data_IF_592820227861
#
_entry.id   IF_592820227861
#
_cell.length_a   1.000
_cell.length_b   1.000
_cell.length_c   1.000
_cell.angle_alpha   90.00
_cell.angle_beta   90.00
_cell.angle_gamma   90.00
#
_symmetry.space_group_name_H-M   'P 1'
#
loop_
_entity.id
_entity.type
_entity.pdbx_description
1 polymer ?
#
# COMPACT_ATOMS: atom_id res chain seq x y z
N UNK A 1 1.51 -10.51 -8.45
CA UNK A 1 1.94 -9.13 -7.23
C UNK A 1 0.67 -8.51 -5.97
N UNK A 2 0.26 -7.99 -7.22
CA UNK A 2 -1.37 -7.48 -6.61
C UNK A 2 -2.33 -7.43 -5.83
N UNK A 3 -1.76 -8.82 -5.19
CA UNK A 3 -3.00 -9.48 -3.72
C UNK A 3 -2.73 -8.84 -2.58
N UNK A 4 -1.71 -7.97 -2.14
CA UNK A 4 -1.00 -7.80 -0.63
C UNK A 4 -1.44 -6.06 -1.04
N UNK A 5 -2.53 -5.74 -0.06
CA UNK A 5 -2.77 -4.94 0.37
C UNK A 5 -2.48 -3.85 1.24
N UNK A 6 -2.50 -4.12 2.46
CA UNK A 6 -1.68 -3.47 3.40
C UNK A 6 -0.72 -4.46 4.30
N UNK A 7 0.47 -3.89 4.80
CA UNK A 7 1.43 -4.35 5.66
C UNK A 7 1.31 -3.46 6.96
N UNK A 8 1.48 -4.50 8.33
CA UNK A 8 1.22 -3.54 9.27
C UNK A 8 2.32 -4.57 10.46
N UNK A 9 3.24 -3.47 11.37
CA UNK A 9 3.54 -3.88 12.16
C UNK A 9 2.98 -4.77 13.99
N UNK A 10 3.16 -5.60 14.48
CA UNK A 10 2.53 -6.22 15.94
C UNK A 10 4.29 -6.18 16.31
N UNK A 11 3.56 -6.89 17.59
CA UNK A 11 5.02 -8.14 18.46
C UNK A 11 3.91 -9.14 18.89
N UNK A 12 5.25 -10.47 19.05
CA UNK A 12 4.39 -11.39 19.66
C UNK A 12 4.63 -11.38 21.20
N UNK A 13 4.16 -12.22 22.06
CA UNK A 13 4.48 -12.52 23.64
C UNK A 13 5.73 -12.41 23.84
N UNK A 14 7.12 -12.53 22.88
CA UNK A 14 8.06 -12.70 23.12
C UNK A 14 9.00 -11.21 22.88
N UNK A 15 8.29 -10.52 22.10
CA UNK A 15 8.79 -9.07 21.68
C UNK A 15 9.02 -8.66 20.64
N UNK A 16 9.40 -10.49 19.98
CA UNK A 16 9.39 -10.23 18.18
C UNK A 16 9.01 -9.07 17.06
N UNK A 17 9.44 -8.48 16.61
CA UNK A 17 8.49 -7.82 15.50
C UNK A 17 8.27 -8.84 14.59
N UNK A 18 6.69 -9.06 14.20
CA UNK A 18 6.14 -9.45 12.99
C UNK A 18 5.57 -8.29 12.04
N UNK A 19 5.43 -8.83 10.85
CA UNK A 19 4.58 -7.95 9.67
C UNK A 19 3.53 -8.92 9.41
N UNK A 20 2.62 -8.74 9.62
CA UNK A 20 1.36 -8.92 8.90
C UNK A 20 0.67 -8.49 7.89
N UNK A 21 0.55 -9.41 6.76
CA UNK A 21 0.28 -9.02 5.14
C UNK A 21 -0.97 -9.48 4.98
N UNK A 22 -2.00 -8.73 4.86
CA UNK A 22 -3.29 -8.20 4.39
C UNK A 22 -3.21 -8.74 2.91
N UNK A 23 -4.01 -9.34 3.08
CA UNK A 23 -4.38 -10.17 1.46
C UNK A 23 -5.45 -9.42 0.66
N UNK A 24 -5.81 -9.10 -0.34
CA UNK A 24 -6.88 -8.84 -0.95
C UNK A 24 -8.39 -9.67 -1.56
N UNK A 25 -7.83 -10.76 -1.13
CA UNK A 25 -8.32 -11.82 -0.93
C UNK A 25 -8.72 -12.34 0.45
N UNK A 26 -8.73 -11.50 1.68
CA UNK A 26 -9.35 -11.54 2.91
C UNK A 26 -7.85 -12.53 3.52
N UNK A 27 -6.92 -13.22 2.67
CA UNK A 27 -5.96 -14.49 3.76
C UNK A 27 -5.45 -13.27 4.18
N UNK A 28 -4.40 -13.56 5.48
CA UNK A 28 -3.31 -12.53 6.56
C UNK A 28 -2.32 -14.18 6.52
N UNK A 29 -0.61 -13.32 6.58
CA UNK A 29 0.40 -14.26 6.49
C UNK A 29 1.15 -13.74 7.52
N UNK A 30 1.69 -14.13 8.81
CA UNK A 30 2.47 -13.91 9.69
C UNK A 30 4.53 -13.74 9.02
N UNK A 31 4.93 -12.25 8.88
CA UNK A 31 6.12 -12.51 8.48
C UNK A 31 6.79 -12.48 9.29
N UNK A 32 7.62 -13.09 10.01
CA UNK A 32 8.68 -12.91 11.24
C UNK A 32 10.08 -11.71 10.42
N UNK A 33 10.47 -10.77 11.32
CA UNK A 33 11.43 -10.25 10.83
C UNK A 33 12.54 -10.87 10.28
N UNK A 34 13.41 -12.15 10.61
CA UNK A 34 14.01 -12.98 9.83
C UNK A 34 14.19 -13.49 8.37
N UNK A 35 12.64 -13.79 8.59
CA UNK A 35 12.40 -14.03 7.11
C UNK A 35 12.65 -13.09 6.21
N UNK A 36 12.01 -12.08 5.82
CA UNK A 36 12.58 -10.83 5.06
C UNK A 36 13.70 -11.39 4.22
N UNK A 37 14.84 -11.89 5.31
CA UNK A 37 15.91 -11.72 4.68
C UNK A 37 16.14 -13.04 2.92
N UNK A 38 15.07 -13.54 3.49
CA UNK A 38 14.88 -14.89 2.28
C UNK A 38 13.93 -14.54 1.17
N UNK A 39 13.32 -13.16 1.05
CA UNK A 39 12.41 -12.68 0.11
C UNK A 39 12.83 -12.32 -0.75
N UNK A 40 12.50 -12.06 -2.14
CA UNK A 40 13.14 -11.45 -3.44
C UNK A 40 13.03 -9.60 -3.32
N UNK A 41 14.01 -9.03 -4.01
CA UNK A 41 14.24 -7.51 -3.76
C UNK A 41 12.52 -6.72 -4.16
N UNK A 42 12.34 -7.20 -5.45
CA UNK A 42 10.90 -6.80 -6.01
C UNK A 42 9.56 -6.75 -5.17
N UNK A 43 10.22 -8.11 -4.35
CA UNK A 43 8.68 -7.95 -2.68
C UNK A 43 8.97 -7.17 -1.70
N UNK A 44 10.30 -6.64 -1.90
CA UNK A 44 10.61 -5.88 -0.46
C UNK A 44 10.48 -4.97 -1.00
N UNK A 45 10.44 -4.24 -2.35
CA UNK A 45 10.63 -2.88 -2.88
C UNK A 45 8.73 -2.63 -2.48
N UNK A 46 7.81 -3.73 -3.13
CA UNK A 46 6.42 -3.27 -3.24
C UNK A 46 6.20 -3.47 -0.86
N UNK A 47 6.34 -4.13 -0.54
CA UNK A 47 6.34 -4.01 0.75
C UNK A 47 7.00 -2.71 1.78
N UNK A 48 8.05 -2.15 0.95
CA UNK A 48 8.47 -0.88 1.78
C UNK A 48 7.77 0.13 0.90
N UNK A 49 6.86 0.07 -0.17
CA UNK A 49 6.42 1.25 -0.61
C UNK A 49 5.18 1.23 0.18
N UNK A 50 4.36 0.20 0.58
CA UNK A 50 2.85 0.39 0.78
C UNK A 50 3.01 0.61 2.44
N UNK A 51 4.31 -0.07 3.41
CA UNK A 51 4.46 -0.19 4.86
C UNK A 51 4.85 1.29 5.11
N UNK A 52 4.11 1.86 5.72
CA UNK A 52 3.85 3.59 6.51
C UNK A 52 4.52 3.76 7.72
N UNK A 53 5.77 4.55 7.66
CA UNK A 53 6.44 4.60 9.43
C UNK A 53 5.34 5.35 10.29
N UNK A 54 5.02 4.57 11.08
CA UNK A 54 4.30 5.33 12.28
C UNK A 54 4.76 5.41 13.45
N UNK A 55 5.82 4.73 13.36
CA UNK A 55 6.77 5.09 14.78
C UNK A 55 7.80 4.49 15.06
N UNK A 56 8.57 4.34 16.24
CA UNK A 56 10.26 3.88 16.25
C UNK A 56 10.17 2.28 15.86
N UNK A 57 9.71 1.79 16.00
CA UNK A 57 9.70 0.13 15.23
C UNK A 57 9.31 0.18 14.11
N UNK A 58 8.27 0.90 13.92
CA UNK A 58 8.15 0.74 12.31
C UNK A 58 9.54 1.29 10.85
N UNK A 59 9.90 2.25 12.01
CA UNK A 59 11.65 2.77 11.43
C UNK A 59 12.75 2.20 11.15
N UNK A 60 12.74 0.97 12.39
CA UNK A 60 13.46 -0.01 12.46
C UNK A 60 13.66 -1.05 11.39
N UNK A 61 12.16 -1.49 11.09
CA UNK A 61 11.77 -2.48 9.79
C UNK A 61 11.47 -1.69 8.93
N UNK A 62 11.42 -0.14 8.78
CA UNK A 62 11.57 0.22 7.52
C UNK A 62 13.20 0.40 6.58
N UNK A 63 14.58 0.77 8.00
CA UNK A 63 15.69 1.35 7.31
C UNK A 63 15.96 -1.04 7.33
N UNK A 64 15.75 -1.79 7.47
CA UNK A 64 15.93 -3.13 7.35
C UNK A 64 15.53 -3.61 6.03
N UNK A 65 14.60 -3.37 5.92
CA UNK A 65 13.62 -3.32 4.37
C UNK A 65 14.82 -2.70 3.30
N UNK A 66 14.77 -0.95 3.62
CA UNK A 66 16.06 -0.80 2.50
C UNK A 66 17.55 -1.05 2.65
N UNK A 67 18.11 -1.82 3.26
CA UNK A 67 19.30 -2.24 3.09
C UNK A 67 19.06 -3.46 2.75
N UNK A 68 18.09 -4.54 3.05
CA UNK A 68 18.24 -5.82 2.45
C UNK A 68 17.82 -5.52 0.68
N UNK A 69 17.22 -4.72 0.59
CA UNK A 69 16.84 -4.25 -0.87
C UNK A 69 18.18 -3.51 -1.69
N UNK A 70 19.01 -2.96 -1.01
CA UNK A 70 20.32 -2.01 -1.20
C UNK A 70 20.90 -3.26 -1.41
N UNK A 71 21.63 -4.68 -0.78
CA UNK A 71 22.20 -5.47 -0.82
C UNK A 71 21.80 -6.34 -1.90
N UNK A 72 20.78 -6.93 -1.58
CA UNK A 72 20.07 -8.03 -3.12
C UNK A 72 20.12 -7.02 -4.79
N UNK A 73 20.21 -6.05 -4.51
CA UNK A 73 20.52 -5.43 -5.56
C UNK A 73 21.67 -5.12 -6.36
N UNK A 74 22.63 -4.66 -5.57
CA UNK A 74 24.22 -5.23 -5.79
C UNK A 74 24.29 -6.39 -5.66
N UNK A 75 24.18 -7.11 -5.51
CA UNK A 75 24.55 -8.70 -6.30
C UNK A 75 23.66 -9.35 -6.98
N UNK A 76 22.62 -8.62 -7.60
CA UNK A 76 21.83 -8.96 -8.99
C UNK A 76 22.36 -7.48 -10.11
N UNK A 77 24.08 -7.16 -9.74
CA UNK A 77 24.38 -6.08 -10.47
C UNK A 77 23.26 -4.85 -10.91
N UNK A 78 22.21 -4.58 -10.73
CA UNK A 78 21.05 -3.79 -11.12
C UNK A 78 21.35 -2.57 -9.66
N UNK A 79 22.07 -1.83 -10.11
CA UNK A 79 22.69 -0.58 -9.40
C UNK A 79 21.94 0.91 -9.41
N UNK A 80 20.70 0.83 -10.81
CA UNK A 80 19.93 2.04 -10.87
C UNK A 80 19.11 1.74 -10.93
N UNK A 81 17.85 0.92 -9.87
CA UNK A 81 16.54 0.39 -10.20
C UNK A 81 16.23 1.90 -9.09
N UNK A 82 15.12 2.93 -10.00
CA UNK A 82 14.76 4.15 -8.89
C UNK A 82 13.61 3.75 -8.59
N UNK A 83 12.64 4.49 -8.13
CA UNK A 83 11.59 4.33 -7.23
C UNK A 83 10.77 3.16 -7.40
N UNK A 84 9.98 2.69 -6.15
CA UNK A 84 9.25 1.70 -6.81
C UNK A 84 7.93 2.34 -7.78
N UNK A 85 7.52 1.88 -8.72
CA UNK A 85 6.64 1.95 -9.77
C UNK A 85 5.59 1.02 -9.53
N UNK A 86 4.18 1.39 -8.59
CA UNK A 86 2.97 0.46 -8.90
C UNK A 86 2.71 0.34 -10.53
N UNK A 87 1.72 -0.73 -10.66
CA UNK A 87 2.00 -1.62 -11.97
C UNK A 87 0.11 -2.23 -11.94
N UNK A 88 -0.66 -1.88 -12.68
CA UNK A 88 -2.30 -2.41 -13.04
C UNK A 88 -2.03 -2.91 -14.28
N UNK A 89 -3.15 -4.04 -14.52
CA UNK A 89 -3.40 -4.07 -15.95
C UNK A 89 -3.99 -3.20 -16.77
N UNK A 90 -3.59 -2.89 -18.16
CA UNK A 90 -4.26 -2.54 -18.61
C UNK A 90 -5.82 -3.33 -19.52
N UNK A 91 -6.11 -2.69 -20.55
CA UNK A 91 -7.39 -3.52 -21.55
C UNK A 91 -6.99 -4.43 -22.70
N UNK A 92 -5.76 -4.85 -22.31
CA UNK A 92 -5.38 -5.76 -22.86
C UNK A 92 -4.65 -6.52 -22.24
N UNK A 93 -4.93 -6.52 -21.10
CA UNK A 93 -4.06 -7.79 -19.58
C UNK A 93 -2.56 -7.36 -19.98
N UNK A 94 -1.93 -6.56 -20.09
CA UNK A 94 -0.55 -6.30 -20.03
C UNK A 94 -0.67 -5.31 -19.05
N UNK A 95 0.63 -5.44 -17.76
CA UNK A 95 1.03 -5.08 -16.34
C UNK A 95 1.66 -4.23 -16.70
N UNK A 96 1.49 -2.59 -17.04
CA UNK A 96 1.63 -0.83 -17.04
C UNK A 96 1.63 -0.53 -16.04
N UNK A 97 3.43 0.50 -15.92
CA UNK A 97 3.04 1.19 -15.01
C UNK A 97 1.84 2.83 -14.61
N UNK A 98 1.79 2.65 -13.13
CA UNK A 98 0.87 3.93 -13.33
C UNK A 98 1.63 5.19 -13.72
N UNK A 99 1.01 6.15 -13.78
CA UNK A 99 1.70 7.10 -14.12
C UNK A 99 0.85 8.20 -12.80
N UNK A 100 2.00 9.25 -12.48
CA UNK A 100 1.81 9.83 -11.75
C UNK A 100 0.79 10.85 -12.01
N UNK A 101 0.30 11.51 -11.16
CA UNK A 101 0.13 13.28 -11.46
C UNK A 101 -1.25 13.04 -12.70
N UNK A 102 -1.72 11.54 -12.57
CA UNK A 102 -2.32 11.18 -14.16
C UNK A 102 -3.93 11.56 -13.39
N UNK A 103 -4.33 11.09 -12.20
CA UNK A 103 -6.13 11.22 -11.74
C UNK A 103 -6.76 12.33 -12.27
N UNK A 104 -7.68 12.45 -12.63
CA UNK A 104 -8.96 13.45 -12.93
C UNK A 104 -10.20 13.26 -12.42
N UNK A 105 -10.82 14.67 -11.82
CA UNK A 105 -11.87 14.82 -11.53
C UNK A 105 -13.20 14.72 -12.58
N UNK A 106 -13.83 14.05 -12.63
CA UNK A 106 -14.96 13.67 -13.57
C UNK A 106 -16.36 13.63 -12.89
N UNK A 107 -17.19 14.00 -13.87
CA UNK A 107 -18.28 13.59 -13.48
C UNK A 107 -19.20 12.69 -14.26
N UNK A 108 -19.89 11.57 -13.71
CA UNK A 108 -20.34 9.98 -14.11
C UNK A 108 -21.46 10.25 -13.22
N UNK A 109 -22.33 10.29 -13.81
CA UNK A 109 -24.09 10.10 -13.32
C UNK A 109 -24.60 11.37 -12.82
N UNK A 110 -23.89 12.40 -12.92
CA UNK A 110 -24.07 13.70 -11.49
C UNK A 110 -23.30 13.44 -10.34
N UNK A 111 -22.04 12.31 -10.31
CA UNK A 111 -21.48 11.79 -9.17
C UNK A 111 -20.64 12.64 -9.36
N UNK A 112 -19.76 13.61 -8.20
CA UNK A 112 -18.04 13.93 -8.64
C UNK A 112 -17.24 12.58 -8.37
N UNK A 113 -16.71 12.15 -8.97
CA UNK A 113 -15.43 11.31 -8.90
C UNK A 113 -14.16 11.37 -9.28
N UNK A 114 -13.13 10.97 -8.38
CA UNK A 114 -11.57 10.88 -9.17
C UNK A 114 -11.50 9.34 -9.97
N UNK A 115 -11.23 9.61 -11.55
CA UNK A 115 -10.91 8.71 -12.49
C UNK A 115 -9.13 8.56 -12.50
N UNK A 116 -8.94 7.16 -12.24
CA UNK A 116 -7.35 6.85 -12.24
C UNK A 116 -7.22 5.58 -13.24
N UNK A 117 -5.73 4.94 -13.36
CA UNK A 117 -5.68 3.88 -14.33
C UNK A 117 -6.56 4.14 -15.69
N UNK A 118 -6.82 5.11 -16.16
CA UNK A 118 -7.08 5.21 -17.58
C UNK A 118 -7.27 4.34 -18.45
N UNK A 119 -6.15 3.65 -18.62
CA UNK A 119 -5.24 2.58 -19.68
C UNK A 119 -6.25 1.31 -19.50
N UNK A 120 -6.91 0.71 -18.44
CA UNK A 120 -7.49 -0.18 -18.07
C UNK A 120 -9.03 -0.08 -18.27
N UNK A 121 -9.33 -1.80 -18.45
CA UNK A 121 -10.71 -1.94 -19.36
C UNK A 121 -12.10 -1.88 -18.48
N UNK A 122 -11.26 -1.86 -16.95
CA UNK A 122 -12.50 -1.57 -16.19
C UNK A 122 -12.11 -0.14 -16.07
N UNK A 123 -13.61 0.90 -15.78
CA UNK A 123 -12.95 2.14 -14.80
C UNK A 123 -13.05 2.02 -13.29
N UNK A 124 -11.67 2.52 -13.50
CA UNK A 124 -11.13 2.90 -11.72
C UNK A 124 -11.40 4.28 -11.42
N UNK A 125 -12.65 4.08 -10.73
CA UNK A 125 -12.91 5.59 -10.06
C UNK A 125 -13.38 5.35 -8.48
N UNK A 126 -12.98 6.54 -8.04
CA UNK A 126 -13.16 6.64 -6.37
C UNK A 126 -14.34 7.68 -6.17
N UNK A 127 -15.80 7.37 -6.11
CA UNK A 127 -16.93 8.33 -5.58
C UNK A 127 -16.30 9.34 -4.60
N UNK A 128 -16.26 10.87 -4.82
CA UNK A 128 -15.71 12.21 -4.01
C UNK A 128 -16.60 12.40 -2.57
N UNK A 129 -17.84 11.49 -2.72
CA UNK A 129 -19.14 12.23 -1.48
C UNK A 129 -18.56 10.90 -0.70
N UNK A 130 -19.93 10.83 -0.36
CA UNK A 130 -19.97 10.09 1.45
C UNK A 130 -19.76 8.51 0.92
N UNK A 131 -19.66 8.26 -0.13
CA UNK A 131 -18.97 6.61 -0.31
C UNK A 131 -17.39 6.67 -0.25
N UNK A 132 -16.79 7.87 -0.10
CA UNK A 132 -14.87 7.55 -0.37
C UNK A 132 -14.59 6.35 0.50
N UNK A 133 -15.40 6.20 1.68
CA UNK A 133 -15.02 4.81 2.78
C UNK A 133 -15.50 3.63 2.07
N UNK A 134 -15.98 3.38 1.07
CA UNK A 134 -16.20 1.89 1.09
C UNK A 134 -15.33 1.73 -0.82
N UNK A 135 -14.31 2.45 -0.50
CA UNK A 135 -13.39 2.22 -1.81
C UNK A 135 -11.82 1.06 -1.19
N UNK A 136 -11.90 0.13 -1.63
CA UNK A 136 -11.10 -0.78 -1.00
C UNK A 136 -9.73 -0.28 -1.28
N UNK A 137 -8.41 -0.62 0.05
CA UNK A 137 -7.42 -0.45 -0.12
C UNK A 137 -6.61 0.01 -1.21
N UNK A 138 -6.42 -1.29 -2.15
CA UNK A 138 -5.54 -0.72 -3.71
C UNK A 138 -5.98 -0.08 -4.36
N UNK A 139 -7.23 0.49 -4.40
CA UNK A 139 -7.75 1.54 -4.72
C UNK A 139 -7.75 2.92 -4.90
N UNK A 140 -7.57 2.65 -3.45
CA UNK A 140 -7.10 4.08 -2.65
C UNK A 140 -5.89 4.49 -2.79
N UNK A 141 -4.64 3.43 -2.65
CA UNK A 141 -3.47 3.09 -2.98
C UNK A 141 -3.06 3.67 -4.33
N UNK A 142 -4.15 3.19 -4.98
CA UNK A 142 -3.38 3.55 -6.70
C UNK A 142 -3.90 4.93 -6.83
N UNK A 143 -5.45 5.43 -6.65
CA UNK A 143 -5.63 6.79 -6.79
C UNK A 143 -4.44 7.44 -6.22
N UNK A 144 -4.32 7.69 -4.95
CA UNK A 144 -3.33 8.11 -3.85
C UNK A 144 -1.85 8.77 -4.99
N UNK A 145 -1.74 7.77 -5.32
CA UNK A 145 -0.55 7.53 -6.08
C UNK A 145 -0.39 7.90 -7.57
N UNK A 146 -1.83 8.12 -7.95
CA UNK A 146 -1.70 9.12 -9.50
C UNK A 146 -2.76 10.61 -8.94
N UNK A 147 -2.63 10.70 -7.53
CA UNK A 147 -3.19 12.08 -7.81
C UNK A 147 -2.17 13.53 -7.43
N UNK A 148 -2.49 14.17 -8.26
CA UNK A 148 -1.10 14.93 -7.84
C UNK A 148 -1.63 16.10 -6.41
N UNK A 149 -0.98 16.87 -5.91
CA UNK A 149 -0.69 17.72 -5.44
C UNK A 149 -0.53 19.55 -5.99
N UNK A 150 -0.44 20.18 -7.09
CA UNK A 150 -0.42 21.25 -7.63
C UNK A 150 -1.86 21.79 -7.59
N UNK A 151 -2.47 21.32 -7.87
CA UNK A 151 -3.81 21.38 -7.48
C UNK A 151 -4.57 21.62 -5.78
N UNK A 152 -4.96 22.94 -5.75
CA UNK A 152 -5.24 22.77 -4.21
C UNK A 152 -6.65 21.82 -3.70
N UNK A 153 -7.42 21.38 -4.92
CA UNK A 153 -8.89 20.71 -4.39
C UNK A 153 -7.87 19.30 -4.87
N UNK A 154 -7.42 18.71 -5.48
CA UNK A 154 -6.51 17.10 -5.54
C UNK A 154 -6.20 17.19 -4.60
N UNK A 155 -5.11 18.15 -3.82
CA UNK A 155 -4.24 17.84 -2.49
C UNK A 155 -5.58 17.82 -1.69
N UNK A 156 -6.56 18.53 -1.42
CA UNK A 156 -7.54 18.02 -0.28
C UNK A 156 -8.02 16.95 -0.38
N UNK A 157 -8.49 16.54 -1.75
CA UNK A 157 -9.15 15.31 -1.81
C UNK A 157 -7.85 13.88 -1.49
N UNK A 158 -6.61 14.14 -2.11
CA UNK A 158 -5.68 13.57 -1.65
C UNK A 158 -5.16 13.13 -0.49
N UNK A 159 -5.98 14.53 0.66
CA UNK A 159 -5.63 13.97 2.27
C UNK A 159 -6.30 13.31 2.61
N UNK A 160 -7.78 13.64 2.28
CA UNK A 160 -8.93 12.50 2.54
C UNK A 160 -8.67 11.45 2.03
N UNK A 161 -8.40 10.90 1.27
CA UNK A 161 -7.83 9.41 0.41
C UNK A 161 -6.87 8.67 1.46
N UNK A 162 -6.03 9.77 1.93
CA UNK A 162 -4.96 9.06 2.57
C UNK A 162 -5.59 8.77 4.27
N UNK A 163 -6.24 9.70 4.85
CA UNK A 163 -7.17 9.30 6.24
C UNK A 163 -7.85 8.25 6.02
N UNK A 164 -8.80 8.18 4.67
CA UNK A 164 -9.61 6.80 4.77
C UNK A 164 -8.81 5.45 4.84
N UNK A 165 -7.66 5.97 4.17
CA UNK A 165 -6.64 4.62 3.66
C UNK A 165 -6.13 3.92 5.63
N UNK A 166 -6.01 4.84 6.02
CA UNK A 166 -5.26 4.89 7.24
C UNK A 166 -6.30 4.50 8.28
N UNK A 167 -7.48 4.76 7.75
CA UNK A 167 -8.77 4.28 8.92
C UNK A 167 -8.89 2.72 8.82
N UNK A 168 -9.44 2.15 7.08
CA UNK A 168 -9.36 1.35 6.89
C UNK A 168 -7.71 0.25 6.92
N UNK A 169 -6.77 0.38 6.94
CA UNK A 169 -5.84 0.09 7.37
C UNK A 169 -6.04 -0.50 9.10
N UNK A 170 -6.53 0.15 10.15
CA UNK A 170 -6.77 0.31 11.67
C UNK A 170 -7.57 -0.41 11.53
N UNK A 171 -8.89 -0.78 10.84
CA UNK A 171 -9.78 -1.96 11.31
C UNK A 171 -9.46 -3.01 10.99
N UNK A 172 -8.46 -2.85 9.60
CA UNK A 172 -8.24 -4.31 9.80
C UNK A 172 -7.04 -5.32 10.68
N UNK A 173 -6.59 -4.26 11.09
CA UNK A 173 -5.13 -4.50 12.24
C UNK A 173 -6.10 -5.01 13.34
N UNK A 174 -7.37 -4.06 13.56
CA UNK A 174 -7.94 -4.21 14.58
C UNK A 174 -8.41 -5.18 14.42
N UNK A 175 -9.31 -6.07 13.47
CA UNK A 175 -10.16 -7.54 13.44
C UNK A 175 -9.16 -8.50 13.57
N UNK A 176 -8.15 -8.33 13.14
CA UNK A 176 -7.28 -9.38 13.13
C UNK A 176 -6.50 -9.38 14.66
N UNK A 177 -6.23 -8.61 15.23
CA UNK A 177 -5.68 -8.90 16.56
C UNK A 177 -7.14 -9.20 17.76
N UNK A 178 -8.48 -8.72 16.87
CA UNK A 178 -9.07 -9.53 18.28
C UNK A 178 -9.55 -10.98 17.88
N UNK A 179 -9.09 -11.67 17.15
CA UNK A 179 -8.79 -13.39 16.98
C UNK A 179 -7.50 -14.00 16.84
N UNK A 180 -6.44 -13.03 17.07
CA UNK A 180 -5.35 -13.51 16.77
C UNK A 180 -4.65 -13.66 18.69
N UNK A 181 -4.69 -14.65 19.33
CA UNK A 181 -4.34 -15.09 20.50
C UNK A 181 -2.40 -14.68 20.38
N UNK A 182 -1.99 -13.99 21.63
CA UNK A 182 -0.69 -13.82 21.65
C UNK A 182 0.47 -12.91 20.47
N UNK A 183 -0.54 -11.80 20.21
CA UNK A 183 -0.02 -11.02 18.80
C UNK A 183 -0.57 -9.78 19.51
N UNK A 184 0.34 -8.58 19.88
CA UNK A 184 -0.77 -7.28 19.91
C UNK A 184 0.27 -6.27 19.10
N UNK A 185 -0.65 -4.99 18.96
CA UNK A 185 -0.26 -3.87 18.42
C UNK A 185 1.55 -3.20 18.86
N UNK A 186 2.28 -3.20 18.01
CA UNK A 186 3.33 -2.47 18.00
C UNK A 186 3.15 -1.24 18.48
N UNK A 187 3.93 -0.86 19.61
CA UNK A 187 4.08 0.11 20.71
C UNK A 187 5.00 0.95 20.51
N UNK A 188 5.71 2.22 20.74
CA UNK A 188 7.24 2.99 20.65
C UNK A 188 7.96 2.53 21.37
#
# INVERSE_FOLDING_TARGET
MDKLDSVQLVKNDRGDNILIYFMSDGTVFRVLEADLYAKHWEELRYVSHIFQVKNKSCQHISNLLKDQIRRKMGITGNKNAGPFIPKYLNHKGQLVEMKKNSAKIVTIAGIRTLAFNEESDKAYNIRLDRDLKKNKIYDLRAAIYQTGVSDPELREIKRQMITVLEEAERELLRGYLQTANGVYAAKD
#
